data_IF_190271760110
#
_entry.id   IF_190271760110
#
_cell.length_a   1.000
_cell.length_b   1.000
_cell.length_c   1.000
_cell.angle_alpha   90.00
_cell.angle_beta   90.00
_cell.angle_gamma   90.00
#
_symmetry.space_group_name_H-M   'P 1'
#
loop_
_entity.id
_entity.type
_entity.pdbx_description
1 polymer ?
#
# COMPACT_ATOMS: atom_id res chain seq x y z
N UNK A 1 7.79 -28.39 -70.70
CA UNK A 1 7.63 -28.84 -69.49
C UNK A 1 6.64 -28.09 -68.85
N UNK A 2 5.10 -28.19 -68.71
CA UNK A 2 4.51 -29.51 -68.24
C UNK A 2 5.01 -29.95 -66.84
N UNK A 3 4.60 -30.02 -65.39
CA UNK A 3 3.27 -30.24 -64.82
C UNK A 3 3.18 -29.74 -63.77
N UNK A 4 2.29 -28.49 -63.17
CA UNK A 4 0.56 -28.68 -62.86
C UNK A 4 0.28 -29.76 -61.43
N UNK A 5 -0.28 -28.20 -60.37
CA UNK A 5 -1.38 -28.78 -59.52
C UNK A 5 -1.13 -29.23 -58.37
N UNK A 6 -1.70 -28.88 -57.31
CA UNK A 6 -2.89 -28.18 -56.86
C UNK A 6 -2.19 -28.00 -54.96
N UNK A 7 -3.81 -27.41 -53.75
CA UNK A 7 -5.04 -27.37 -54.34
C UNK A 7 -5.07 -26.10 -52.98
N UNK A 8 -5.94 -25.70 -53.14
CA UNK A 8 -7.05 -24.37 -52.15
C UNK A 8 -6.86 -25.37 -50.84
N UNK A 9 -7.24 -24.84 -50.01
CA UNK A 9 -7.72 -24.60 -48.84
C UNK A 9 -7.88 -23.44 -47.90
N UNK A 10 -9.01 -22.83 -47.93
CA UNK A 10 -9.91 -22.14 -47.26
C UNK A 10 -8.72 -20.85 -46.00
N UNK A 11 -8.86 -19.54 -46.77
CA UNK A 11 -10.37 -18.73 -46.37
C UNK A 11 -10.14 -18.50 -44.61
N UNK A 12 -10.14 -17.44 -44.40
CA UNK A 12 -10.47 -16.44 -42.82
C UNK A 12 -10.14 -17.86 -41.35
N UNK A 13 -8.32 -17.24 -41.48
CA UNK A 13 -8.15 -17.22 -39.87
C UNK A 13 -8.35 -15.82 -39.37
N UNK A 14 -10.25 -15.31 -39.54
CA UNK A 14 -10.06 -14.19 -39.01
C UNK A 14 -10.18 -13.72 -37.78
N UNK A 15 -10.18 -12.94 -36.57
CA UNK A 15 -10.25 -12.26 -34.88
C UNK A 15 -9.78 -13.11 -34.20
N UNK A 16 -10.32 -14.49 -34.31
CA UNK A 16 -10.48 -15.31 -33.22
C UNK A 16 -9.13 -15.49 -32.42
N UNK A 17 -8.35 -15.74 -33.40
CA UNK A 17 -6.79 -16.24 -32.77
C UNK A 17 -6.13 -15.28 -32.18
N UNK A 18 -6.60 -13.99 -32.64
CA UNK A 18 -5.93 -12.70 -31.58
C UNK A 18 -6.95 -12.47 -30.09
N UNK A 19 -7.97 -12.60 -30.58
CA UNK A 19 -9.13 -12.43 -29.59
C UNK A 19 -8.34 -13.35 -28.29
N UNK A 20 -8.20 -14.54 -28.61
CA UNK A 20 -7.77 -15.93 -27.37
C UNK A 20 -6.30 -15.51 -27.34
N UNK A 21 -5.26 -14.83 -27.90
CA UNK A 21 -3.90 -14.54 -27.57
C UNK A 21 -4.53 -13.15 -26.45
N UNK A 22 -5.41 -12.68 -26.72
CA UNK A 22 -5.32 -11.37 -25.87
C UNK A 22 -6.30 -11.73 -24.61
N UNK A 23 -7.32 -12.86 -24.40
CA UNK A 23 -7.90 -13.28 -23.68
C UNK A 23 -6.60 -14.19 -22.44
N UNK A 24 -5.16 -14.32 -22.57
CA UNK A 24 -4.18 -15.36 -22.39
C UNK A 24 -3.64 -13.83 -21.41
N UNK A 25 -3.30 -12.38 -22.01
CA UNK A 25 -2.80 -11.30 -21.24
C UNK A 25 -3.66 -10.44 -20.71
N UNK A 26 -5.31 -10.82 -20.69
CA UNK A 26 -6.21 -10.32 -19.75
C UNK A 26 -6.18 -11.33 -18.25
N UNK A 27 -5.77 -12.61 -18.11
CA UNK A 27 -5.53 -13.22 -17.03
C UNK A 27 -4.11 -12.80 -16.22
N UNK A 28 -3.50 -11.97 -16.99
CA UNK A 28 -2.38 -11.15 -16.57
C UNK A 28 -2.39 -10.67 -15.06
N UNK A 29 -3.25 -10.53 -14.49
CA UNK A 29 -3.72 -9.98 -13.11
C UNK A 29 -3.97 -10.47 -12.23
N UNK A 30 -4.09 -12.36 -12.11
CA UNK A 30 -4.26 -13.29 -11.51
C UNK A 30 -3.10 -14.56 -11.96
N UNK A 31 -3.38 -14.49 -12.53
CA UNK A 31 -2.33 -15.86 -13.64
C UNK A 31 -0.57 -16.14 -12.82
N UNK A 32 0.13 -14.85 -12.46
CA UNK A 32 1.46 -15.08 -11.81
C UNK A 32 1.19 -15.39 -10.61
N UNK A 33 0.66 -15.43 -10.04
CA UNK A 33 0.59 -16.00 -9.01
C UNK A 33 0.58 -17.71 -8.29
N UNK A 34 -0.14 -18.30 -9.43
CA UNK A 34 -0.83 -19.67 -9.29
C UNK A 34 0.00 -20.84 -10.31
N UNK A 35 0.69 -20.64 -11.53
CA UNK A 35 0.61 -21.34 -12.34
C UNK A 35 2.67 -21.62 -11.36
N UNK A 36 2.93 -22.53 -10.72
CA UNK A 36 4.21 -23.07 -10.12
C UNK A 36 4.39 -22.70 -8.68
N UNK A 37 3.81 -23.96 -8.05
CA UNK A 37 3.74 -23.97 -6.76
C UNK A 37 5.15 -23.48 -6.08
N UNK A 38 6.52 -23.03 -6.48
CA UNK A 38 7.56 -22.06 -6.21
C UNK A 38 7.50 -20.57 -5.65
N UNK A 39 6.49 -20.08 -6.33
CA UNK A 39 6.57 -18.71 -6.29
C UNK A 39 5.80 -17.94 -5.37
N UNK A 40 4.80 -18.91 -4.65
CA UNK A 40 3.97 -18.39 -3.81
C UNK A 40 4.41 -18.53 -2.27
N UNK A 41 5.87 -19.18 -1.73
CA UNK A 41 6.74 -18.99 -1.33
C UNK A 41 7.85 -18.16 -0.71
N UNK A 42 8.28 -17.15 -2.10
CA UNK A 42 9.25 -16.39 -1.67
C UNK A 42 8.98 -14.94 -1.22
N UNK A 43 7.16 -14.49 -1.13
CA UNK A 43 7.14 -12.91 -0.81
C UNK A 43 6.92 -13.29 0.86
N UNK A 44 6.62 -14.55 1.69
CA UNK A 44 6.30 -13.89 2.37
C UNK A 44 7.56 -14.81 3.92
N UNK A 45 8.88 -14.91 3.13
CA UNK A 45 10.06 -15.57 3.78
C UNK A 45 10.70 -13.70 4.36
N UNK A 46 10.10 -13.17 4.68
CA UNK A 46 11.36 -11.64 4.88
C UNK A 46 10.37 -10.70 5.81
N UNK A 47 8.86 -10.82 6.00
CA UNK A 47 8.30 -10.03 6.62
C UNK A 47 8.42 -10.44 8.23
N UNK A 48 9.05 -9.46 9.19
CA UNK A 48 9.35 -10.19 10.75
C UNK A 48 8.00 -10.75 11.39
N UNK A 49 6.67 -9.87 10.93
CA UNK A 49 5.19 -9.98 10.86
C UNK A 49 4.73 -11.82 10.68
N UNK A 50 3.90 -12.13 11.52
CA UNK A 50 3.74 -13.29 11.31
C UNK A 50 2.02 -13.43 10.03
N UNK A 51 1.72 -14.24 9.02
CA UNK A 51 0.63 -14.07 8.29
C UNK A 51 -0.66 -13.88 9.28
N UNK A 52 -0.78 -14.48 10.58
CA UNK A 52 -2.17 -14.13 11.11
C UNK A 52 -2.02 -12.36 11.50
N UNK A 53 -0.82 -12.01 11.76
CA UNK A 53 -1.02 -10.46 12.24
C UNK A 53 -0.92 -9.41 10.84
N UNK A 54 -0.48 -9.92 9.53
CA UNK A 54 -1.10 -9.18 8.22
C UNK A 54 -2.50 -9.12 8.43
N UNK A 55 -3.15 -10.25 8.81
CA UNK A 55 -4.36 -10.50 8.33
C UNK A 55 -5.41 -9.90 9.13
N UNK A 56 -4.84 -9.82 10.56
CA UNK A 56 -5.63 -9.37 11.25
C UNK A 56 -5.36 -7.69 11.33
N UNK A 57 -3.83 -7.03 10.88
CA UNK A 57 -3.75 -5.52 10.19
C UNK A 57 -5.04 -5.23 9.12
N UNK A 58 -4.80 -6.14 8.30
CA UNK A 58 -6.25 -5.06 7.22
C UNK A 58 -7.83 -5.78 7.74
N UNK A 59 -7.95 -6.66 8.65
CA UNK A 59 -9.37 -7.06 9.63
C UNK A 59 -9.30 -5.32 10.54
N UNK A 60 -8.47 -4.82 11.28
CA UNK A 60 -8.12 -3.79 12.01
C UNK A 60 -8.71 -2.43 10.59
N UNK A 61 -7.75 -2.53 9.71
CA UNK A 61 -7.88 -1.29 8.75
C UNK A 61 -9.28 -1.31 7.90
N UNK A 62 -9.93 -2.32 7.64
CA UNK A 62 -10.97 -2.56 7.28
C UNK A 62 -12.23 -1.90 8.31
N UNK A 63 -12.08 -2.64 9.32
CA UNK A 63 -13.32 -2.53 10.53
C UNK A 63 -13.06 -1.05 10.81
N UNK A 64 -12.19 -0.17 11.29
CA UNK A 64 -11.70 1.39 11.67
C UNK A 64 -12.40 1.93 10.26
N UNK A 65 -11.82 1.57 9.27
CA UNK A 65 -12.65 2.60 8.00
C UNK A 65 -14.15 2.46 8.09
N UNK A 66 -14.72 1.31 8.32
CA UNK A 66 -16.13 1.04 8.61
C UNK A 66 -17.02 1.79 9.36
N UNK A 67 -16.33 1.89 10.42
CA UNK A 67 -16.43 2.63 11.48
C UNK A 67 -16.86 4.29 11.61
N UNK A 68 -15.58 4.54 10.96
CA UNK A 68 -15.21 6.31 10.78
C UNK A 68 -15.86 6.82 9.58
N UNK A 69 -16.78 5.91 8.75
CA UNK A 69 -17.22 6.23 7.60
C UNK A 69 -18.58 6.33 8.27
N UNK A 70 -18.93 5.33 9.04
CA UNK A 70 -20.22 5.18 9.29
C UNK A 70 -20.54 6.69 10.51
N UNK A 71 -19.40 7.38 11.39
CA UNK A 71 -19.45 8.23 12.03
C UNK A 71 -19.30 9.17 11.23
N UNK A 72 -19.05 9.91 10.21
CA UNK A 72 -18.45 10.95 9.93
C UNK A 72 -18.75 11.27 8.05
N UNK A 73 -19.23 10.08 7.85
CA UNK A 73 -19.26 9.85 5.78
C UNK A 73 -18.23 10.91 5.74
N UNK A 74 -18.86 12.08 4.59
CA UNK A 74 -18.18 12.53 3.95
C UNK A 74 -17.38 14.14 4.24
N UNK A 75 -18.01 14.50 5.80
CA UNK A 75 -17.14 15.55 6.89
C UNK A 75 -15.74 15.62 7.16
N UNK A 76 -15.26 14.43 6.94
CA UNK A 76 -13.94 13.85 6.81
C UNK A 76 -13.45 12.98 5.91
N UNK A 77 -11.84 13.66 5.86
CA UNK A 77 -11.32 12.66 4.64
C UNK A 77 -9.80 11.81 5.68
N UNK A 78 -10.56 10.29 6.04
CA UNK A 78 -9.81 9.90 7.14
C UNK A 78 -9.66 8.41 6.25
N UNK A 79 -7.76 8.57 6.28
CA UNK A 79 -6.51 7.52 6.02
C UNK A 79 -6.92 6.44 7.18
N UNK A 80 -6.77 5.04 7.00
CA UNK A 80 -6.57 4.27 8.02
C UNK A 80 -5.35 3.68 7.86
N UNK A 81 -4.28 3.28 8.37
CA UNK A 81 -3.43 2.09 7.65
C UNK A 81 -2.75 1.76 9.26
N UNK A 82 -3.12 0.46 9.49
CA UNK A 82 -2.30 -0.54 10.27
C UNK A 82 -0.96 -1.05 10.34
N UNK A 83 -0.59 -1.39 11.10
CA UNK A 83 1.06 -2.15 11.10
C UNK A 83 0.99 -2.94 12.85
N UNK A 84 1.45 -4.07 12.79
CA UNK A 84 1.07 -4.80 13.85
C UNK A 84 0.19 -4.49 14.71
N UNK A 85 -0.57 -4.12 14.26
CA UNK A 85 -2.17 -3.27 15.22
C UNK A 85 -1.38 -2.22 15.59
N UNK A 86 -0.53 -1.34 15.13
CA UNK A 86 -0.57 0.15 15.17
C UNK A 86 -1.48 1.00 14.27
N UNK A 87 -2.07 1.38 14.86
CA UNK A 87 -2.61 2.26 13.85
C UNK A 87 -2.38 3.73 13.10
N UNK A 88 -2.11 4.02 12.70
CA UNK A 88 -1.86 5.70 11.65
C UNK A 88 -3.20 5.88 11.38
N UNK A 89 -3.80 7.06 11.63
CA UNK A 89 -5.07 7.95 11.57
C UNK A 89 -4.34 9.02 10.38
N UNK A 90 -4.61 9.18 9.37
CA UNK A 90 -4.14 10.47 8.60
C UNK A 90 -5.07 11.25 7.73
N UNK A 91 -5.24 12.53 6.96
CA UNK A 91 -5.96 12.84 6.18
C UNK A 91 -6.33 14.17 7.35
N UNK A 92 -7.82 15.05 6.56
CA UNK A 92 -8.31 15.32 7.59
C UNK A 92 -9.83 15.53 7.91
N UNK A 93 -9.74 16.63 9.05
CA UNK A 93 -10.93 16.77 9.78
C UNK A 93 -11.24 17.97 10.02
N UNK A 94 -12.51 18.67 9.99
CA UNK A 94 -12.83 20.42 10.04
C UNK A 94 -12.60 20.69 11.53
N UNK A 95 -12.66 19.78 12.68
CA UNK A 95 -12.35 20.33 13.86
C UNK A 95 -11.64 19.42 14.78
N UNK A 96 -11.15 19.97 15.67
CA UNK A 96 -10.01 19.21 16.79
C UNK A 96 -11.07 17.81 17.86
N UNK A 97 -12.88 18.33 17.72
CA UNK A 97 -13.56 17.22 18.74
C UNK A 97 -13.36 16.11 17.21
N UNK A 98 -13.99 16.28 16.18
CA UNK A 98 -13.27 15.21 15.25
C UNK A 98 -12.37 14.27 15.16
N UNK A 99 -11.00 14.96 15.40
CA UNK A 99 -10.24 14.52 15.58
C UNK A 99 -9.73 13.72 16.47
N UNK A 100 -10.36 13.89 18.12
CA UNK A 100 -10.44 13.06 18.66
C UNK A 100 -11.34 12.16 19.08
N UNK A 101 -12.57 12.16 18.29
CA UNK A 101 -13.22 11.45 18.60
C UNK A 101 -12.70 10.16 17.24
N UNK A 102 -11.99 10.73 16.05
CA UNK A 102 -11.89 9.79 15.06
C UNK A 102 -10.59 8.61 16.33
N UNK A 103 -9.82 9.33 16.80
CA UNK A 103 -9.08 8.34 17.20
C UNK A 103 -9.48 7.35 18.92
N UNK A 104 -10.49 8.16 19.15
CA UNK A 104 -11.29 7.19 20.37
C UNK A 104 -12.36 5.81 19.41
N UNK A 105 -12.69 5.92 18.21
CA UNK A 105 -13.19 5.08 17.63
C UNK A 105 -12.10 4.21 17.30
N UNK A 106 -11.20 4.55 16.43
CA UNK A 106 -10.01 3.64 16.21
C UNK A 106 -9.31 2.72 17.51
N UNK A 107 -9.27 3.35 18.10
CA UNK A 107 -9.06 2.81 19.72
C UNK A 107 -9.63 1.48 20.10
N UNK A 108 -11.47 1.70 19.70
CA UNK A 108 -12.28 1.03 20.91
C UNK A 108 -11.83 -0.15 19.59
N UNK A 109 -11.48 -0.78 18.09
CA UNK A 109 -11.56 -1.64 17.32
C UNK A 109 -10.69 -2.44 17.92
N UNK A 110 -11.30 -4.24 17.86
CA UNK A 110 -10.36 -5.34 18.20
C UNK A 110 -9.02 -5.26 17.53
N UNK A 111 -8.01 -5.83 19.15
CA UNK A 111 -6.66 -6.09 18.78
C UNK A 111 -5.84 -4.78 18.79
N UNK A 112 -6.60 -3.33 18.41
CA UNK A 112 -5.42 -2.38 18.09
C UNK A 112 -4.79 -2.60 19.79
N UNK A 113 -3.54 -2.29 19.15
CA UNK A 113 -2.54 -1.78 20.64
C UNK A 113 -2.35 -0.52 20.59
N UNK A 114 -2.43 0.62 19.49
CA UNK A 114 -1.82 2.18 19.91
C UNK A 114 -2.35 2.97 18.65
N UNK A 115 -2.85 3.96 18.73
CA UNK A 115 -3.51 4.93 17.94
C UNK A 115 -2.30 5.94 17.84
N UNK A 116 -1.67 6.03 16.33
CA UNK A 116 -1.35 7.31 15.94
C UNK A 116 -1.72 8.35 15.13
N UNK A 117 -2.10 9.55 15.96
CA UNK A 117 -2.93 10.84 14.87
C UNK A 117 -2.71 11.64 14.64
N UNK A 118 -2.35 11.15 13.50
CA UNK A 118 -1.88 12.35 12.37
C UNK A 118 -3.07 13.49 11.48
N UNK A 119 -4.23 12.88 11.83
CA UNK A 119 -5.26 14.16 11.34
C UNK A 119 -4.62 15.53 11.34
N UNK A 120 -5.11 16.28 10.27
CA UNK A 120 -4.79 17.63 10.47
C UNK A 120 -6.38 18.12 10.41
N UNK A 121 -5.89 19.35 10.77
CA UNK A 121 -7.45 20.52 10.68
C UNK A 121 -7.87 21.13 9.22
N UNK A 122 -8.67 21.18 8.93
CA UNK A 122 -8.73 21.13 7.59
C UNK A 122 -9.74 20.85 6.45
N UNK A 123 -10.20 21.75 5.44
CA UNK A 123 -11.26 21.17 4.49
C UNK A 123 -10.28 19.76 3.44
N UNK A 124 -10.93 18.42 3.03
CA UNK A 124 -10.75 17.62 2.37
C UNK A 124 -9.46 17.91 1.39
N UNK A 125 -8.51 17.47 0.77
CA UNK A 125 -7.58 17.89 0.27
C UNK A 125 -8.00 17.09 -1.37
N UNK A 126 -7.69 18.03 -2.38
CA UNK A 126 -7.92 18.02 -3.75
C UNK A 126 -7.46 16.87 -4.47
N UNK A 127 -7.77 15.98 -5.17
CA UNK A 127 -7.40 14.79 -5.92
C UNK A 127 -6.33 14.90 -6.05
N UNK A 128 -5.01 16.38 -6.91
CA UNK A 128 -4.27 16.52 -7.38
C UNK A 128 -2.99 16.34 -6.18
N UNK A 129 -3.28 16.72 -4.79
CA UNK A 129 -2.17 15.68 -3.91
C UNK A 129 -1.84 14.58 -4.08
N UNK A 130 -3.53 13.93 -3.88
CA UNK A 130 -3.11 12.20 -3.82
C UNK A 130 -2.09 11.92 -4.81
N UNK A 131 -2.51 11.93 -6.31
CA UNK A 131 -1.34 11.63 -7.34
C UNK A 131 0.18 12.20 -7.11
N UNK A 132 0.25 13.21 -6.06
CA UNK A 132 1.84 13.26 -5.41
C UNK A 132 2.06 12.30 -4.65
N UNK A 133 1.67 12.17 -3.73
CA UNK A 133 1.74 11.32 -2.56
C UNK A 133 2.36 9.95 -3.19
N UNK A 134 1.34 9.31 -3.66
CA UNK A 134 1.03 7.80 -4.40
C UNK A 134 2.78 8.15 -4.91
N UNK A 135 2.89 8.97 -5.84
CA UNK A 135 4.59 8.82 -6.75
C UNK A 135 5.77 8.91 -5.36
N UNK A 136 5.49 9.86 -4.69
CA UNK A 136 6.48 10.42 -3.28
C UNK A 136 6.88 8.73 -2.55
N UNK A 137 5.50 8.52 -2.19
CA UNK A 137 5.86 6.67 -1.78
C UNK A 137 6.44 6.13 -2.96
N UNK A 138 6.24 5.97 -3.84
CA UNK A 138 6.85 4.80 -5.04
C UNK A 138 8.40 5.61 -5.32
N UNK A 139 9.05 6.72 -5.20
CA UNK A 139 9.98 7.13 -5.07
C UNK A 139 11.26 6.58 -3.47
N UNK A 140 10.54 7.02 -2.69
CA UNK A 140 10.70 6.40 -1.57
C UNK A 140 11.32 5.14 -1.65
N UNK A 141 10.08 3.92 -1.86
CA UNK A 141 10.34 2.68 -1.71
C UNK A 141 11.41 2.25 -2.70
N UNK A 142 11.41 2.84 -4.13
CA UNK A 142 12.63 2.89 -5.08
C UNK A 142 13.82 3.27 -4.59
N UNK A 143 14.15 4.15 -3.85
CA UNK A 143 15.34 4.38 -3.10
C UNK A 143 16.18 4.03 -2.14
N UNK A 144 14.92 3.00 -1.37
CA UNK A 144 14.72 2.23 -0.33
C UNK A 144 15.88 1.10 -0.48
N UNK A 145 15.15 0.88 -1.97
CA UNK A 145 15.96 -0.54 -2.53
C UNK A 145 17.22 -0.40 -3.23
N UNK A 146 17.20 0.88 -3.69
CA UNK A 146 18.30 1.12 -4.25
C UNK A 146 19.65 1.32 -3.41
N UNK A 147 19.16 1.98 -2.08
CA UNK A 147 20.27 1.99 -1.06
C UNK A 147 20.50 0.88 -0.18
N UNK A 148 19.87 -0.17 -0.26
CA UNK A 148 20.13 -1.76 0.06
C UNK A 148 20.12 -1.58 1.68
N UNK A 149 19.90 -0.51 2.34
CA UNK A 149 20.73 -0.14 4.05
C UNK A 149 20.05 -1.13 4.96
N UNK A 150 18.88 -1.81 4.53
CA UNK A 150 17.87 -2.76 5.53
C UNK A 150 17.45 -3.10 4.12
N UNK A 151 16.22 -4.23 4.90
CA UNK A 151 15.07 -4.56 3.89
C UNK A 151 14.03 -3.96 3.39
N UNK A 152 13.25 -3.18 2.43
CA UNK A 152 12.66 -2.22 1.80
C UNK A 152 11.26 -3.04 2.50
N UNK A 153 10.97 -4.55 2.88
CA UNK A 153 9.68 -4.58 2.92
C UNK A 153 9.54 -4.73 4.42
N UNK A 154 10.47 -4.41 5.33
CA UNK A 154 10.66 -3.87 6.61
C UNK A 154 10.04 -2.83 6.80
N UNK A 155 9.81 -2.07 6.09
CA UNK A 155 9.21 -0.23 6.63
C UNK A 155 7.97 -0.02 5.57
N UNK A 156 6.64 0.02 5.74
CA UNK A 156 5.79 0.12 5.12
C UNK A 156 5.68 1.93 5.45
N UNK A 157 5.56 2.19 3.88
CA UNK A 157 5.49 3.91 3.94
C UNK A 157 4.18 4.29 3.39
N UNK A 158 3.74 5.60 4.39
CA UNK A 158 2.66 5.91 3.97
C UNK A 158 3.04 7.58 3.58
N UNK A 159 2.30 8.15 2.85
CA UNK A 159 2.73 9.88 2.20
C UNK A 159 1.33 10.68 2.06
N UNK A 160 0.88 11.29 3.23
CA UNK A 160 -0.32 12.12 3.01
C UNK A 160 0.41 13.40 3.07
N UNK A 161 -0.09 14.58 2.02
CA UNK A 161 0.00 15.86 1.91
C UNK A 161 2.22 16.06 1.72
N UNK A 162 2.58 15.16 1.15
CA UNK A 162 3.68 15.60 1.25
C UNK A 162 4.43 15.24 2.76
N UNK A 163 3.73 14.65 3.32
CA UNK A 163 4.13 13.83 4.65
C UNK A 163 4.50 12.20 4.55
N UNK A 164 5.60 11.80 5.32
CA UNK A 164 5.95 10.53 5.17
C UNK A 164 5.73 10.00 6.78
N UNK A 165 4.83 9.16 6.72
CA UNK A 165 5.19 8.24 8.19
C UNK A 165 5.70 7.09 7.54
N UNK A 166 6.24 6.53 8.05
CA UNK A 166 7.39 5.41 8.23
C UNK A 166 6.79 4.11 9.43
N UNK A 167 6.07 3.57 9.08
CA UNK A 167 5.72 1.97 9.78
C UNK A 167 6.68 0.69 9.78
N UNK A 168 7.43 -0.27 10.71
CA UNK A 168 7.88 -1.03 10.68
C UNK A 168 8.38 -1.46 12.03
N UNK A 169 8.45 -2.78 12.42
CA UNK A 169 9.10 -3.90 12.95
C UNK A 169 10.82 -3.71 12.27
N UNK A 170 11.40 -2.57 13.05
CA UNK A 170 12.84 -2.85 12.61
C UNK A 170 13.76 -2.28 14.15
N UNK A 171 14.84 -2.52 13.54
CA UNK A 171 15.88 -1.99 15.35
C UNK A 171 16.23 -0.43 14.77
N UNK A 172 17.19 -0.13 15.52
CA UNK A 172 17.28 1.70 15.59
C UNK A 172 18.04 2.20 14.35
N UNK A 173 19.06 1.35 13.79
CA UNK A 173 19.84 1.45 12.90
C UNK A 173 19.33 1.55 11.42
N UNK A 174 18.15 0.47 11.43
CA UNK A 174 17.29 0.26 9.93
C UNK A 174 15.89 1.84 10.16
N UNK A 175 15.71 2.25 11.38
CA UNK A 175 15.35 2.93 11.12
C UNK A 175 15.26 4.54 10.82
N UNK A 176 16.97 4.83 12.02
CA UNK A 176 17.79 5.90 11.30
C UNK A 176 17.79 5.67 9.45
N UNK A 177 18.23 4.76 9.16
CA UNK A 177 18.65 4.71 7.45
C UNK A 177 17.10 4.86 6.66
N UNK A 178 16.09 4.62 7.57
CA UNK A 178 14.90 4.68 6.47
C UNK A 178 14.20 6.29 6.47
N UNK A 179 14.81 6.70 7.62
CA UNK A 179 14.34 8.26 7.86
C UNK A 179 15.05 9.26 6.91
N UNK A 180 16.40 8.74 7.09
CA UNK A 180 17.15 9.65 6.35
C UNK A 180 17.48 9.24 4.83
N UNK A 181 16.95 8.25 4.69
CA UNK A 181 16.70 8.24 2.80
C UNK A 181 15.41 9.03 2.59
N UNK A 182 14.10 8.75 3.60
CA UNK A 182 12.75 9.23 3.17
C UNK A 182 12.96 10.67 3.47
N UNK A 183 13.54 11.68 4.06
CA UNK A 183 13.97 12.84 4.12
C UNK A 183 14.84 13.64 3.38
N UNK A 184 15.65 13.03 2.45
CA UNK A 184 16.41 13.01 1.72
C UNK A 184 15.70 13.36 -0.25
N UNK A 185 14.55 12.79 -0.26
CA UNK A 185 13.68 12.12 -0.99
C UNK A 185 13.23 13.71 -1.53
N UNK A 186 13.26 14.39 -2.54
CA UNK A 186 12.46 15.56 -3.32
C UNK A 186 11.09 15.81 -2.83
N UNK A 187 10.78 16.99 -2.38
CA UNK A 187 9.17 16.77 -2.43
C UNK A 187 8.52 16.31 -0.89
N UNK A 188 9.44 15.51 -0.02
CA UNK A 188 9.27 15.42 1.26
C UNK A 188 8.97 16.50 2.11
N UNK A 189 7.90 16.75 2.87
CA UNK A 189 8.39 17.78 3.69
C UNK A 189 8.10 17.83 5.29
N UNK A 190 8.09 16.47 5.64
CA UNK A 190 8.00 16.03 6.93
C UNK A 190 7.89 14.80 6.68
N UNK A 191 8.68 14.07 8.00
CA UNK A 191 8.92 12.30 8.33
C UNK A 191 8.11 12.46 9.56
N UNK A 192 7.39 11.42 9.57
CA UNK A 192 7.06 10.74 11.13
C UNK A 192 7.50 9.36 11.04
N UNK A 193 7.93 9.58 12.31
CA UNK A 193 8.73 8.24 12.76
C UNK A 193 7.78 7.39 14.05
N UNK A 194 7.00 5.78 12.69
CA UNK A 194 5.71 5.40 13.64
C UNK A 194 6.24 3.87 13.66
N UNK A 195 7.83 3.75 14.44
CA UNK A 195 8.23 2.03 14.40
C UNK A 195 8.41 1.81 15.80
N UNK A 196 8.53 0.26 15.64
CA UNK A 196 8.21 -0.52 16.58
C UNK A 196 9.12 -1.35 16.57
N UNK A 197 10.02 -1.25 17.73
CA UNK A 197 11.35 -1.39 18.07
C UNK A 197 11.27 -2.69 18.98
N UNK A 198 11.13 -4.18 18.78
CA UNK A 198 11.35 -5.30 18.93
C UNK A 198 12.58 -5.27 20.67
N UNK A 199 12.14 -5.76 21.12
CA UNK A 199 12.96 -5.87 22.54
C UNK A 199 13.77 -6.81 22.38
#
# INVERSE_FOLDING_TARGET
MMKKNACCFLHRAGPLAAVLAAALVLSGCFGAAFVGGAATGVLIASDRRTPEVVLGDERVELTAVQRLNQRFGDQAHISVTSYNYTVLLTGEVPDAKMKEEAERIASQVERVKAVVNELQLGAPTPLSSRGNDTYLTGRIKASFVTANRFNANQVKVVTERGVVYLMGLVNKKEADDATDIARRTPGVQKVVRVFEYPS
#
